data_IF_749423081608
#
_entry.id   IF_749423081608
#
_cell.length_a   1.000
_cell.length_b   1.000
_cell.length_c   1.000
_cell.angle_alpha   90.00
_cell.angle_beta   90.00
_cell.angle_gamma   90.00
#
_symmetry.space_group_name_H-M   'P 1'
#
loop_
_entity.id
_entity.type
_entity.pdbx_description
1 polymer ?
#
# COMPACT_ATOMS: atom_id res chain seq x y z
N UNK A 1 -50.77 -11.00 29.56
CA UNK A 1 -49.79 -11.41 29.18
C UNK A 1 -48.42 -9.85 29.87
N UNK A 2 -47.97 -9.84 30.91
CA UNK A 2 -47.94 -8.61 31.79
C UNK A 2 -47.08 -7.85 31.52
N UNK A 3 -46.96 -6.36 31.86
CA UNK A 3 -46.20 -5.53 31.52
C UNK A 3 -44.65 -5.49 32.01
N UNK A 4 -44.45 -6.31 32.61
CA UNK A 4 -42.97 -6.99 33.00
C UNK A 4 -42.62 -7.79 31.60
N UNK A 5 -42.78 -7.88 31.02
CA UNK A 5 -42.31 -8.43 29.75
C UNK A 5 -41.79 -7.18 28.44
N UNK A 6 -42.60 -6.24 27.98
CA UNK A 6 -42.34 -5.18 27.55
C UNK A 6 -41.75 -4.43 28.20
N UNK A 7 -41.54 -4.26 29.74
CA UNK A 7 -40.11 -3.83 29.95
C UNK A 7 -38.94 -4.57 29.65
N UNK A 8 -38.83 -5.55 29.98
CA UNK A 8 -38.13 -6.56 29.74
C UNK A 8 -37.18 -6.42 28.96
N UNK A 9 -38.09 -6.65 27.54
CA UNK A 9 -37.60 -6.41 26.27
C UNK A 9 -36.99 -5.12 25.93
N UNK A 10 -37.62 -3.80 26.32
CA UNK A 10 -36.94 -2.64 26.06
C UNK A 10 -35.44 -2.21 26.44
N UNK A 11 -34.80 -2.76 27.84
CA UNK A 11 -33.37 -3.15 28.14
C UNK A 11 -33.15 -3.66 27.18
N UNK A 12 -32.76 -4.68 26.30
CA UNK A 12 -31.99 -5.46 26.08
C UNK A 12 -31.25 -4.78 24.04
N UNK A 13 -32.75 -3.88 24.29
CA UNK A 13 -32.52 -3.47 22.88
C UNK A 13 -32.18 -1.71 23.15
N UNK A 14 -31.67 -1.54 24.15
CA UNK A 14 -31.06 -0.06 24.33
C UNK A 14 -29.41 -0.55 24.67
N UNK A 15 -28.90 -1.82 24.82
CA UNK A 15 -27.69 -2.42 25.49
C UNK A 15 -26.65 -2.17 24.03
N UNK A 16 -27.23 -2.81 22.82
CA UNK A 16 -26.46 -2.82 21.76
C UNK A 16 -26.03 -1.18 20.94
N UNK A 17 -26.26 -0.02 21.45
CA UNK A 17 -26.06 0.85 21.43
C UNK A 17 -24.82 1.97 21.58
N UNK A 18 -24.43 0.66 22.60
CA UNK A 18 -22.97 1.37 23.13
C UNK A 18 -21.84 0.70 22.56
N UNK A 19 -21.87 -0.32 21.35
CA UNK A 19 -20.94 -0.55 20.90
C UNK A 19 -20.43 -0.04 19.71
N UNK A 20 -19.50 1.06 20.51
CA UNK A 20 -18.64 1.86 19.73
C UNK A 20 -17.73 0.72 18.70
N UNK A 21 -18.28 0.84 17.63
CA UNK A 21 -17.00 0.67 15.94
C UNK A 21 -16.27 1.50 16.74
N UNK A 22 -14.98 1.00 17.51
CA UNK A 22 -13.65 1.07 17.42
C UNK A 22 -13.41 1.16 16.10
N UNK A 23 -13.72 1.64 15.00
CA UNK A 23 -13.03 1.84 13.82
C UNK A 23 -11.46 2.67 14.56
N UNK A 24 -10.69 1.48 13.90
CA UNK A 24 -9.31 1.84 14.29
C UNK A 24 -8.78 2.75 13.16
N UNK A 25 -9.17 3.89 13.50
CA UNK A 25 -8.08 5.20 12.69
C UNK A 25 -7.42 5.03 14.17
N UNK A 26 -6.01 4.45 13.97
CA UNK A 26 -4.68 4.75 14.10
C UNK A 26 -4.67 5.94 13.80
N UNK A 27 -5.16 7.26 14.13
CA UNK A 27 -4.48 8.48 13.63
C UNK A 27 -3.16 8.29 14.32
N UNK A 28 -2.61 8.42 13.29
CA UNK A 28 -0.86 8.50 12.81
C UNK A 28 -0.58 10.09 13.45
N UNK A 29 0.43 9.75 14.80
CA UNK A 29 0.32 11.25 15.72
C UNK A 29 1.67 11.74 14.52
N UNK A 30 0.92 12.71 13.65
CA UNK A 30 1.91 13.53 13.01
C UNK A 30 2.15 14.43 14.00
N UNK A 31 3.78 14.15 14.22
CA UNK A 31 4.42 14.90 14.62
C UNK A 31 5.79 15.07 14.02
N UNK A 32 5.53 16.28 12.68
CA UNK A 32 6.40 17.04 11.59
C UNK A 32 7.11 16.20 11.68
N UNK A 33 7.53 14.90 11.31
CA UNK A 33 8.58 14.13 10.92
C UNK A 33 8.86 14.14 9.29
N UNK A 34 9.95 14.61 8.72
CA UNK A 34 10.20 14.40 7.01
C UNK A 34 10.79 13.07 7.14
N UNK A 35 9.84 12.04 7.75
CA UNK A 35 10.32 10.44 7.83
C UNK A 35 9.32 9.56 7.45
N UNK A 36 9.44 8.73 6.38
CA UNK A 36 8.06 7.95 6.45
C UNK A 36 9.00 6.17 6.32
N UNK A 37 8.29 5.88 7.84
CA UNK A 37 9.12 4.34 7.86
C UNK A 37 8.50 3.54 7.16
N UNK A 38 8.45 2.29 7.54
CA UNK A 38 7.70 1.49 6.79
C UNK A 38 6.71 0.81 7.35
N UNK A 39 5.31 1.31 6.69
CA UNK A 39 4.08 0.78 7.22
C UNK A 39 3.85 -0.31 7.31
N UNK A 40 2.98 -1.04 8.66
CA UNK A 40 2.48 -2.21 9.07
C UNK A 40 0.93 -1.95 8.54
N UNK A 41 0.66 -2.78 8.22
CA UNK A 41 -0.96 -3.20 6.93
C UNK A 41 -1.22 -4.53 7.70
N UNK A 42 -2.84 -4.44 7.64
CA UNK A 42 -3.97 -5.25 7.75
C UNK A 42 -4.51 -5.68 6.80
N UNK A 43 -5.28 -6.51 6.57
CA UNK A 43 -6.20 -7.29 5.53
C UNK A 43 -7.36 -6.44 5.20
N UNK A 44 -7.42 -5.48 3.96
CA UNK A 44 -8.04 -4.26 3.57
C UNK A 44 -7.85 -2.85 3.38
N UNK A 45 -6.26 -3.07 3.96
CA UNK A 45 -5.63 -1.73 3.89
C UNK A 45 -5.13 -1.46 2.35
N UNK A 46 -4.81 -0.58 1.95
CA UNK A 46 -4.43 0.18 0.75
C UNK A 46 -3.60 0.86 0.17
N UNK A 47 -3.32 0.90 -0.87
CA UNK A 47 -2.57 2.13 -1.42
C UNK A 47 -2.41 2.77 -2.95
N UNK A 48 -2.14 3.63 -3.14
CA UNK A 48 -2.21 3.92 -4.74
C UNK A 48 -0.67 4.60 -4.99
N UNK A 49 -0.62 3.73 -6.27
CA UNK A 49 0.96 4.49 -6.80
C UNK A 49 0.66 4.75 -8.82
N UNK A 50 1.15 5.98 -8.93
CA UNK A 50 1.45 6.04 -10.16
C UNK A 50 2.33 6.22 -10.91
N UNK A 51 2.71 5.49 -12.02
CA UNK A 51 3.54 4.91 -13.11
C UNK A 51 3.28 5.83 -14.34
N UNK A 52 4.47 6.36 -14.79
CA UNK A 52 3.92 7.47 -15.72
C UNK A 52 5.39 7.81 -16.57
N UNK A 53 5.18 6.93 -17.67
CA UNK A 53 6.57 6.86 -18.69
C UNK A 53 6.28 7.65 -20.04
N UNK A 54 7.13 8.13 -20.98
CA UNK A 54 7.03 9.40 -21.65
C UNK A 54 5.99 8.25 -22.86
N UNK A 55 5.86 7.12 -22.97
CA UNK A 55 4.90 6.65 -24.32
C UNK A 55 3.95 6.09 -23.89
N UNK A 56 3.46 6.48 -22.49
CA UNK A 56 2.22 5.70 -21.98
C UNK A 56 1.81 7.24 -20.81
N UNK A 57 0.21 7.32 -20.91
CA UNK A 57 -0.49 8.34 -19.90
C UNK A 57 -0.72 7.39 -18.51
N UNK A 58 -0.18 8.53 -17.52
CA UNK A 58 -0.13 8.33 -16.06
C UNK A 58 -1.03 7.20 -15.79
N UNK A 59 -0.73 5.80 -15.04
CA UNK A 59 -1.61 4.64 -14.61
C UNK A 59 -1.13 4.95 -13.57
N UNK A 60 -2.46 4.90 -12.68
CA UNK A 60 -2.84 4.70 -11.31
C UNK A 60 -3.31 3.51 -10.90
N UNK A 61 -2.71 2.77 -9.93
CA UNK A 61 -3.05 1.04 -10.12
C UNK A 61 -3.48 1.33 -8.24
N UNK A 62 -4.55 1.01 -8.03
CA UNK A 62 -4.76 0.58 -6.06
C UNK A 62 -4.58 -0.64 -5.88
N UNK A 63 -3.71 -0.93 -5.18
CA UNK A 63 -3.50 -2.31 -4.87
C UNK A 63 -3.82 -2.60 -2.82
N UNK A 64 -4.96 -3.23 -2.58
CA UNK A 64 -5.54 -3.97 -1.53
C UNK A 64 -4.66 -4.73 -0.67
N UNK A 65 -4.19 -5.40 0.45
CA UNK A 65 -4.16 -5.86 1.28
C UNK A 65 -4.62 -7.11 1.27
N UNK A 66 -4.84 -8.32 0.91
CA UNK A 66 -5.37 -9.63 1.33
C UNK A 66 -4.90 -10.50 1.45
N UNK A 67 -3.60 -10.79 1.97
CA UNK A 67 -3.25 -11.65 3.38
C UNK A 67 -2.05 -11.05 3.93
N UNK A 68 -1.80 -11.55 5.15
CA UNK A 68 -0.64 -10.60 5.55
C UNK A 68 0.48 -12.04 6.16
N UNK A 69 0.19 -12.75 5.48
CA UNK A 69 1.06 -14.50 6.22
C UNK A 69 1.27 -15.18 5.44
N UNK A 70 1.87 -14.21 3.92
CA UNK A 70 2.60 -15.09 3.15
C UNK A 70 4.05 -15.41 3.51
N UNK A 71 5.11 -15.85 2.69
CA UNK A 71 6.22 -16.45 3.69
C UNK A 71 6.64 -16.58 4.52
N UNK A 72 5.89 -17.37 5.48
CA UNK A 72 6.07 -17.74 7.13
C UNK A 72 5.72 -16.54 7.96
N UNK A 73 4.77 -15.70 7.19
CA UNK A 73 4.04 -14.04 7.90
C UNK A 73 5.54 -12.71 7.91
N UNK A 74 6.01 -13.13 6.82
CA UNK A 74 6.96 -12.37 6.45
C UNK A 74 6.89 -11.49 5.06
N UNK A 75 5.31 -11.93 4.48
CA UNK A 75 4.83 -11.11 3.25
C UNK A 75 3.70 -11.05 3.15
N UNK A 76 3.47 -9.69 2.94
CA UNK A 76 1.89 -9.51 2.20
C UNK A 76 1.40 -9.70 0.98
N UNK A 77 0.41 -10.28 0.89
CA UNK A 77 -0.10 -10.39 -0.51
C UNK A 77 -1.00 -8.91 -1.10
N UNK A 78 -0.64 -8.68 -1.99
CA UNK A 78 -1.67 -7.71 -2.66
C UNK A 78 -2.52 -7.82 -3.82
N UNK A 79 -3.32 -7.32 -3.69
CA UNK A 79 -4.57 -7.44 -5.18
C UNK A 79 -4.50 -6.38 -5.56
N UNK A 80 -5.28 -6.29 -6.70
CA UNK A 80 -6.08 -5.05 -7.43
C UNK A 80 -7.54 -5.54 -7.42
N UNK A 81 -8.24 -4.32 -7.14
CA UNK A 81 -9.08 -3.80 -7.55
C UNK A 81 -10.10 -3.78 -8.45
N UNK A 82 -9.35 -3.38 -9.30
CA UNK A 82 -10.03 -3.51 -10.72
C UNK A 82 -9.90 -4.96 -12.00
N UNK A 83 -10.71 -5.47 -12.61
CA UNK A 83 -10.61 -6.63 -13.14
C UNK A 83 -9.78 -5.57 -14.74
N UNK A 84 -10.21 -4.86 -14.99
CA UNK A 84 -9.26 -4.37 -16.34
C UNK A 84 -7.80 -4.74 -15.95
N UNK A 85 -7.62 -4.14 -15.02
CA UNK A 85 -5.73 -3.50 -14.49
C UNK A 85 -5.24 -5.44 -13.97
N UNK A 86 -6.31 -6.11 -13.70
CA UNK A 86 -6.19 -7.34 -13.20
C UNK A 86 -5.77 -7.93 -14.53
N UNK A 87 -6.36 -7.97 -15.63
CA UNK A 87 -6.28 -8.93 -16.99
C UNK A 87 -4.58 -7.94 -17.78
N UNK A 88 -4.67 -7.15 -17.59
CA UNK A 88 -3.44 -6.10 -17.88
C UNK A 88 -2.58 -6.51 -17.18
N UNK A 89 -2.28 -6.51 -16.46
CA UNK A 89 -0.82 -7.54 -15.70
C UNK A 89 -0.62 -9.11 -16.29
N UNK A 90 -2.24 -9.82 -16.49
CA UNK A 90 -1.89 -11.03 -16.47
C UNK A 90 -1.39 -11.40 -17.81
N UNK A 91 -1.32 -10.66 -18.94
CA UNK A 91 -1.06 -10.65 -20.33
C UNK A 91 0.34 -9.63 -20.74
N UNK A 92 0.51 -8.60 -19.91
CA UNK A 92 2.37 -7.97 -19.37
C UNK A 92 2.62 -7.65 -18.88
N UNK A 93 2.55 -8.24 -17.87
CA UNK A 93 3.23 -8.54 -16.59
C UNK A 93 3.40 -6.45 -15.52
N UNK A 94 2.35 -6.11 -15.89
CA UNK A 94 3.16 -4.11 -15.68
C UNK A 94 2.40 -4.21 -14.41
N UNK A 95 2.34 -4.67 -13.46
CA UNK A 95 2.21 -4.09 -12.19
C UNK A 95 3.11 -4.47 -11.41
N UNK A 96 4.56 -4.44 -10.74
CA UNK A 96 5.68 -4.93 -10.05
C UNK A 96 5.07 -4.66 -8.87
N UNK A 97 3.92 -4.37 -8.29
CA UNK A 97 3.89 -4.50 -6.99
C UNK A 97 2.86 -5.81 -6.50
N UNK A 98 2.07 -5.98 -7.75
CA UNK A 98 0.80 -6.86 -7.74
C UNK A 98 1.42 -7.82 -7.36
N UNK A 99 0.95 -8.67 -6.21
CA UNK A 99 1.35 -10.20 -5.56
C UNK A 99 2.10 -10.03 -4.71
N UNK A 100 2.87 -10.58 -4.28
CA UNK A 100 3.96 -11.10 -2.55
C UNK A 100 5.00 -9.33 -2.66
N UNK A 101 4.91 -8.75 -0.93
CA UNK A 101 5.78 -8.04 -1.05
C UNK A 101 5.92 -8.27 0.57
N UNK A 102 7.35 -7.98 0.70
CA UNK A 102 8.23 -8.43 1.75
C UNK A 102 7.39 -7.23 2.92
N UNK A 103 7.07 -7.93 4.47
CA UNK A 103 7.08 -6.71 5.63
C UNK A 103 8.25 -5.68 6.07
N UNK A 104 9.38 -6.07 5.78
CA UNK A 104 10.32 -5.33 6.13
C UNK A 104 10.85 -4.01 5.01
N UNK A 105 10.50 -4.18 4.11
CA UNK A 105 10.83 -3.13 3.06
C UNK A 105 10.01 -3.06 1.85
N UNK A 106 9.06 -3.45 1.63
CA UNK A 106 7.97 -3.71 0.54
C UNK A 106 8.58 -3.66 -0.63
N UNK A 107 9.30 -4.61 -0.58
CA UNK A 107 10.41 -5.18 -1.90
C UNK A 107 9.66 -6.20 -2.34
N UNK A 108 8.97 -5.74 -3.69
CA UNK A 108 8.31 -6.65 -4.68
C UNK A 108 9.38 -8.32 -5.10
N UNK A 109 8.05 -9.23 -5.19
CA UNK A 109 8.83 -10.55 -5.80
C UNK A 109 9.25 -10.35 -7.45
N UNK A 110 10.12 -10.97 -7.72
CA UNK A 110 10.49 -11.31 -8.90
C UNK A 110 11.11 -12.15 -9.33
N UNK A 111 10.87 -13.51 -10.04
CA UNK A 111 10.95 -14.88 -10.10
C UNK A 111 11.26 -15.54 -8.77
N UNK A 112 10.45 -14.75 -7.82
CA UNK A 112 10.90 -15.78 -6.80
C UNK A 112 11.79 -15.36 -5.69
N UNK A 113 12.51 -13.99 -5.84
CA UNK A 113 13.67 -13.37 -4.91
C UNK A 113 12.64 -11.80 -4.68
N UNK A 114 12.93 -11.47 -3.67
CA UNK A 114 12.28 -9.65 -2.88
C UNK A 114 13.59 -9.04 -3.86
N UNK A 115 12.97 -7.91 -4.36
CA UNK A 115 13.24 -7.09 -4.89
C UNK A 115 13.57 -5.94 -4.49
N UNK A 116 14.23 -4.79 -3.91
CA UNK A 116 14.21 -3.57 -2.76
C UNK A 116 14.39 -2.94 -3.53
N UNK A 117 12.93 -1.93 -4.17
CA UNK A 117 12.09 -1.10 -5.46
C UNK A 117 11.93 0.26 -4.17
N UNK A 118 11.87 0.24 -3.16
CA UNK A 118 12.05 1.05 -1.69
C UNK A 118 12.66 0.81 -0.97
N UNK A 119 13.10 2.27 -0.43
CA UNK A 119 14.39 2.45 0.53
C UNK A 119 13.56 2.99 1.59
N UNK A 120 13.41 1.97 2.79
CA UNK A 120 12.73 2.51 3.82
C UNK A 120 13.66 2.72 5.24
N UNK A 121 13.78 3.43 6.18
CA UNK A 121 12.95 5.01 6.53
C UNK A 121 12.93 5.85 5.14
N UNK A 122 12.46 6.54 4.78
CA UNK A 122 12.19 7.59 3.72
C UNK A 122 12.29 8.97 4.06
N UNK A 123 13.61 9.67 3.77
CA UNK A 123 13.71 11.33 3.73
C UNK A 123 13.65 12.24 2.79
N UNK A 124 13.33 13.22 2.86
CA UNK A 124 12.87 14.15 1.85
C UNK A 124 14.51 14.65 1.08
N UNK A 125 14.87 13.73 0.07
CA UNK A 125 16.35 13.89 -0.86
C UNK A 125 17.21 12.98 -0.78
N UNK A 126 16.69 11.53 0.39
CA UNK A 126 16.89 10.28 -0.13
C UNK A 126 17.22 10.15 -1.24
N UNK A 127 17.93 8.88 -1.74
CA UNK A 127 18.38 8.59 -3.02
C UNK A 127 18.74 6.95 -3.44
N UNK A 128 18.64 6.44 -4.24
CA UNK A 128 19.40 4.84 -4.63
C UNK A 128 18.99 4.63 -5.71
N UNK A 129 19.17 3.43 -6.15
CA UNK A 129 19.28 2.68 -7.50
C UNK A 129 18.40 1.36 -7.13
N UNK A 130 17.53 0.70 -7.99
CA UNK A 130 17.23 -0.22 -8.19
C UNK A 130 17.12 -1.22 -9.74
N UNK A 131 16.36 -2.54 -9.54
CA UNK A 131 16.36 -3.16 -11.13
C UNK A 131 14.85 -3.52 -11.07
N UNK A 132 14.48 -2.70 -12.01
CA UNK A 132 13.30 -3.28 -12.44
C UNK A 132 12.48 -3.42 -13.36
N UNK A 133 11.58 -4.82 -13.77
CA UNK A 133 11.84 -4.73 -15.62
C UNK A 133 12.90 -5.42 -16.39
N UNK A 134 14.41 -5.42 -15.50
CA UNK A 134 15.06 -5.68 -15.63
C UNK A 134 15.92 -4.33 -16.78
N UNK A 135 15.63 -3.01 -16.21
CA UNK A 135 15.98 -2.18 -15.91
C UNK A 135 16.68 -1.33 -15.22
N UNK A 136 17.66 -0.77 -14.95
CA UNK A 136 17.67 -0.11 -14.02
C UNK A 136 17.67 1.46 -14.01
N UNK A 137 16.98 1.98 -12.17
CA UNK A 137 16.14 2.99 -11.81
C UNK A 137 17.50 3.82 -10.79
N UNK A 138 17.29 4.84 -11.31
CA UNK A 138 17.46 6.17 -10.16
C UNK A 138 16.74 6.74 -9.45
N UNK A 139 16.10 6.64 -8.41
CA UNK A 139 15.10 7.01 -7.59
C UNK A 139 15.83 8.14 -6.36
N UNK A 140 14.72 9.30 -6.26
CA UNK A 140 14.96 10.22 -5.05
C UNK A 140 13.59 10.60 -4.41
N UNK A 141 13.57 10.90 -3.12
CA UNK A 141 12.28 11.18 -2.50
C UNK A 141 12.42 12.83 -2.46
N UNK A 142 11.60 13.35 -3.69
CA UNK A 142 11.24 14.39 -3.81
C UNK A 142 10.20 15.37 -2.49
N UNK A 143 9.31 14.80 -2.62
CA UNK A 143 8.71 15.28 -1.09
C UNK A 143 7.85 14.33 -0.05
N UNK A 144 7.79 15.15 0.92
CA UNK A 144 7.04 14.09 2.30
C UNK A 144 6.34 15.60 2.80
N UNK A 145 5.03 14.94 2.91
CA UNK A 145 4.09 15.63 3.29
C UNK A 145 3.28 14.20 4.33
N UNK A 146 3.25 14.34 5.65
CA UNK A 146 2.93 13.64 6.76
C UNK A 146 3.22 11.58 6.14
N UNK A 147 2.04 11.53 6.24
CA UNK A 147 2.25 10.31 5.47
C UNK A 147 2.50 9.96 3.94
N UNK A 148 2.85 10.62 3.31
CA UNK A 148 2.73 10.86 2.07
C UNK A 148 3.92 11.10 1.62
N UNK A 149 4.96 10.45 0.58
CA UNK A 149 5.86 10.34 0.16
C UNK A 149 5.69 10.76 -1.15
N UNK A 150 6.59 11.43 -2.23
CA UNK A 150 6.68 11.88 -3.71
C UNK A 150 7.89 11.03 -4.12
N UNK A 151 8.05 9.85 -4.33
CA UNK A 151 9.41 9.36 -4.98
C UNK A 151 9.11 9.56 -6.67
N UNK A 152 10.24 9.76 -7.35
CA UNK A 152 10.37 10.06 -8.49
C UNK A 152 11.62 8.87 -8.98
N UNK A 153 11.62 7.97 -10.35
CA UNK A 153 12.50 7.25 -10.67
C UNK A 153 12.53 7.45 -11.85
N UNK A 154 13.85 7.61 -12.16
CA UNK A 154 13.98 7.55 -14.20
C UNK A 154 15.00 6.74 -14.43
N UNK A 155 14.51 6.16 -15.53
CA UNK A 155 15.40 5.07 -16.33
C UNK A 155 16.29 5.69 -17.35
N UNK A 156 17.61 4.88 -17.76
CA UNK A 156 18.49 5.24 -18.66
C UNK A 156 17.72 5.13 -20.10
N UNK A 157 16.67 4.76 -20.66
CA UNK A 157 15.96 4.87 -21.73
C UNK A 157 15.00 5.94 -21.81
N UNK A 158 14.64 6.63 -20.53
CA UNK A 158 14.24 7.98 -20.82
C UNK A 158 12.84 7.86 -19.83
N UNK A 159 12.55 6.64 -19.62
CA UNK A 159 11.34 6.52 -18.74
C UNK A 159 11.03 6.83 -17.38
N UNK A 160 9.96 7.53 -17.20
CA UNK A 160 10.02 8.37 -15.66
C UNK A 160 9.01 7.27 -14.69
N UNK A 161 8.67 7.29 -13.66
CA UNK A 161 8.19 6.70 -12.46
C UNK A 161 8.01 8.05 -11.54
N UNK A 162 6.62 7.66 -10.89
CA UNK A 162 6.40 8.86 -9.76
C UNK A 162 5.30 8.03 -8.69
N UNK A 163 5.91 7.41 -7.77
CA UNK A 163 5.24 6.72 -6.54
C UNK A 163 4.36 7.16 -5.49
N UNK A 164 3.43 7.64 -5.34
CA UNK A 164 2.90 8.29 -4.21
C UNK A 164 2.73 7.38 -3.24
N UNK A 165 3.01 7.62 -2.01
CA UNK A 165 2.71 6.76 -0.84
C UNK A 165 1.99 7.31 0.04
#
# INVERSE_FOLDING_TARGET
MGPHRALAMTVVILSFSLAGCSGGSSGVGSTGSNEIEVPTWETGDWWLYTFSTPDYSDDTARLVVASTSEEDGTAYMLAISSLTEARRHAVLNHNPFLGRITHSDLGAFENGAPQQVLSFPMEQGDSWSFTLFSMEWSAFVSDIAGSTAIVIANSDDGSGARLRF
#
